data_IF_402409443701
#
_entry.id   IF_402409443701
#
_cell.length_a   1.000
_cell.length_b   1.000
_cell.length_c   1.000
_cell.angle_alpha   90.00
_cell.angle_beta   90.00
_cell.angle_gamma   90.00
#
_symmetry.space_group_name_H-M   'P 1'
#
loop_
_entity.id
_entity.type
_entity.pdbx_description
1 polymer ?
#
# COMPACT_ATOMS: atom_id res chain seq x y z
N UNK A 1 7.59 -17.60 1.66
CA UNK A 1 6.98 -16.41 2.48
C UNK A 1 7.37 -16.54 3.42
N UNK A 2 8.28 -16.52 4.44
CA UNK A 2 8.37 -16.55 5.94
C UNK A 2 9.55 -16.22 6.05
N UNK A 3 10.42 -15.06 5.52
CA UNK A 3 11.75 -14.71 6.51
C UNK A 3 11.99 -14.56 7.54
N UNK A 4 12.78 -15.48 8.39
CA UNK A 4 13.00 -14.68 10.02
C UNK A 4 13.87 -13.62 9.77
N UNK A 5 14.53 -12.68 8.97
CA UNK A 5 15.05 -11.48 9.18
C UNK A 5 13.57 -10.27 9.21
N UNK A 6 12.61 -10.93 8.52
CA UNK A 6 11.56 -10.31 8.27
C UNK A 6 10.72 -9.75 10.22
N UNK A 7 10.73 -11.22 10.67
CA UNK A 7 10.50 -11.18 11.72
C UNK A 7 11.04 -10.58 12.74
N UNK A 8 12.51 -10.90 12.88
CA UNK A 8 13.20 -10.13 13.68
C UNK A 8 13.24 -8.16 13.49
N UNK A 9 13.39 -7.87 12.44
CA UNK A 9 12.97 -6.22 11.89
C UNK A 9 11.81 -5.70 12.86
N UNK A 10 10.96 -6.60 12.38
CA UNK A 10 9.61 -6.49 13.26
C UNK A 10 9.74 -6.57 14.81
N UNK A 11 10.57 -7.34 15.57
CA UNK A 11 10.53 -7.16 16.57
C UNK A 11 11.38 -5.87 17.44
N UNK A 12 12.60 -5.95 16.62
CA UNK A 12 13.17 -4.51 16.67
C UNK A 12 11.98 -3.44 17.01
N UNK A 13 10.82 -3.39 15.38
CA UNK A 13 10.01 -1.87 16.20
C UNK A 13 9.20 -2.27 17.20
N UNK A 14 8.55 -3.52 17.36
CA UNK A 14 7.93 -4.10 18.82
C UNK A 14 8.40 -2.88 20.07
N UNK A 15 9.96 -3.40 20.04
CA UNK A 15 10.84 -2.63 21.02
C UNK A 15 10.93 -1.65 20.62
N UNK A 16 11.04 -0.79 20.22
CA UNK A 16 11.07 0.96 19.30
C UNK A 16 9.67 1.50 20.00
N UNK A 17 8.61 0.70 19.66
CA UNK A 17 7.51 1.28 19.58
C UNK A 17 7.12 1.52 21.54
N UNK A 18 7.03 0.42 22.38
CA UNK A 18 7.34 0.27 23.55
C UNK A 18 7.54 1.66 24.01
N UNK A 19 9.20 2.03 23.96
CA UNK A 19 9.85 2.56 24.77
C UNK A 19 9.68 4.50 24.07
N UNK A 20 8.88 4.19 22.97
CA UNK A 20 8.91 5.78 22.30
C UNK A 20 7.42 6.23 21.78
N UNK A 21 6.49 5.33 22.04
CA UNK A 21 5.19 5.44 21.38
C UNK A 21 3.73 4.97 22.19
N UNK A 22 4.30 4.53 23.41
CA UNK A 22 3.38 3.98 24.45
C UNK A 22 3.07 4.91 25.93
N UNK A 23 2.04 5.06 25.89
CA UNK A 23 1.49 6.15 27.25
C UNK A 23 2.83 5.61 28.62
N UNK A 24 2.37 6.34 29.24
CA UNK A 24 3.20 5.83 31.14
C UNK A 24 1.74 5.38 31.88
N UNK A 25 1.20 5.02 31.26
CA UNK A 25 -0.22 4.91 32.15
C UNK A 25 -0.14 3.33 32.55
N UNK A 26 -1.85 2.74 32.20
CA UNK A 26 -1.64 1.49 32.44
C UNK A 26 -1.02 0.41 31.49
N UNK A 27 -0.97 -0.57 32.05
CA UNK A 27 -0.74 -1.77 30.81
C UNK A 27 -1.36 -2.46 29.62
N UNK A 28 -3.05 -1.77 30.36
CA UNK A 28 -3.74 -2.31 28.89
C UNK A 28 -3.76 -1.26 28.25
N UNK A 29 -3.61 0.19 28.51
CA UNK A 29 -3.21 1.26 27.14
C UNK A 29 -2.29 1.51 26.79
N UNK A 30 -1.01 0.56 26.98
CA UNK A 30 -0.10 0.44 26.87
C UNK A 30 0.59 -0.60 25.29
N UNK A 31 -0.47 -1.63 25.80
CA UNK A 31 -0.74 -2.94 24.75
C UNK A 31 -1.95 -2.07 24.13
N UNK A 32 -2.81 -1.49 24.05
CA UNK A 32 -3.41 -1.10 23.13
C UNK A 32 -2.94 -0.13 22.06
N UNK A 33 -2.11 1.32 22.79
CA UNK A 33 -1.41 1.68 21.52
C UNK A 33 -0.25 1.34 20.93
N UNK A 34 0.41 0.13 21.58
CA UNK A 34 1.42 -0.72 20.77
C UNK A 34 0.59 -1.45 19.44
N UNK A 35 -0.71 -2.36 19.82
CA UNK A 35 -1.70 -2.87 18.43
C UNK A 35 -1.66 -1.72 17.25
N UNK A 36 -2.21 -0.65 18.38
CA UNK A 36 -2.51 0.54 17.24
C UNK A 36 -0.89 1.19 16.12
N UNK A 37 0.05 1.25 17.22
CA UNK A 37 0.98 1.31 16.10
C UNK A 37 1.31 0.63 15.12
N UNK A 38 1.88 -0.77 15.87
CA UNK A 38 1.82 -1.71 14.56
C UNK A 38 0.51 -1.82 13.66
N UNK A 39 -0.51 -1.98 14.02
CA UNK A 39 -1.21 -1.63 12.77
C UNK A 39 -1.25 -0.90 11.37
N UNK A 40 -1.57 0.53 12.11
CA UNK A 40 -0.66 1.62 11.08
C UNK A 40 0.61 1.16 10.23
N UNK A 41 1.15 0.99 11.00
CA UNK A 41 2.79 0.44 10.27
C UNK A 41 2.69 -0.89 9.25
N UNK A 42 2.02 -2.11 9.63
CA UNK A 42 1.46 -2.42 8.89
C UNK A 42 0.43 -2.61 7.43
N UNK A 43 -0.32 -1.19 7.56
CA UNK A 43 -1.30 -1.23 6.81
C UNK A 43 -0.56 -1.17 5.04
N UNK A 44 -0.94 -1.61 4.40
CA UNK A 44 -0.80 -1.66 2.70
C UNK A 44 -0.37 -0.04 1.77
N UNK A 45 -1.73 0.67 2.29
CA UNK A 45 -2.33 1.57 1.92
C UNK A 45 -1.04 2.60 2.16
N UNK A 46 -1.28 2.90 3.45
CA UNK A 46 -0.40 3.89 4.28
C UNK A 46 1.37 3.25 4.22
N UNK A 47 1.99 1.78 3.81
CA UNK A 47 2.95 1.88 3.64
C UNK A 47 3.62 2.31 2.09
N UNK A 48 2.73 2.10 1.19
CA UNK A 48 2.85 2.52 0.01
C UNK A 48 2.75 3.98 -0.05
N UNK A 49 2.39 5.18 0.34
CA UNK A 49 2.63 6.31 0.53
C UNK A 49 3.51 6.70 1.19
N UNK A 50 4.53 6.09 2.07
CA UNK A 50 5.38 6.49 2.90
C UNK A 50 6.76 6.67 1.92
N UNK A 51 7.61 7.19 1.94
CA UNK A 51 9.22 7.11 1.77
C UNK A 51 10.02 6.27 1.70
N UNK A 52 10.17 5.06 1.35
CA UNK A 52 10.78 4.02 1.13
C UNK A 52 12.62 4.36 0.75
N UNK A 53 13.28 3.81 1.79
CA UNK A 53 14.52 4.36 1.41
C UNK A 53 14.94 3.09 0.59
N UNK A 54 16.02 4.04 -0.19
CA UNK A 54 16.88 3.39 -1.95
C UNK A 54 17.82 2.06 -1.28
N UNK A 55 17.30 0.68 -1.42
CA UNK A 55 17.81 -0.67 -1.24
C UNK A 55 18.90 -0.57 -2.40
N UNK A 56 20.05 -1.03 -1.60
CA UNK A 56 21.13 -1.29 -2.39
C UNK A 56 21.28 -2.91 -3.23
N UNK A 57 20.75 -3.21 -3.96
CA UNK A 57 20.76 -4.54 -5.07
C UNK A 57 22.22 -4.96 -4.83
N UNK A 58 22.75 -6.12 -4.73
CA UNK A 58 23.98 -6.91 -4.76
C UNK A 58 23.91 -7.36 -6.56
N UNK A 59 24.86 -7.83 -7.17
CA UNK A 59 24.81 -8.56 -8.29
C UNK A 59 24.06 -9.48 -8.28
N UNK A 60 23.78 -10.32 -8.84
CA UNK A 60 23.29 -12.50 -8.67
C UNK A 60 24.04 -12.83 -10.04
N UNK A 61 24.17 -14.04 -9.74
CA UNK A 61 25.73 -14.58 -10.12
C UNK A 61 24.12 -15.01 -11.96
N UNK A 62 25.08 -15.53 -13.23
CA UNK A 62 24.16 -15.38 -14.22
C UNK A 62 23.27 -16.75 -14.21
N UNK A 63 24.05 -17.99 -13.32
CA UNK A 63 23.34 -18.94 -13.46
C UNK A 63 21.85 -18.83 -12.60
N UNK A 64 21.96 -18.13 -11.56
CA UNK A 64 20.89 -17.67 -10.35
C UNK A 64 19.63 -17.17 -11.73
N UNK A 65 20.28 -16.10 -12.33
CA UNK A 65 19.37 -15.09 -13.60
C UNK A 65 18.63 -15.99 -14.62
N UNK A 66 19.06 -16.57 -15.02
CA UNK A 66 18.59 -18.00 -15.65
C UNK A 66 17.26 -18.82 -15.09
N UNK A 67 17.79 -19.19 -13.76
CA UNK A 67 16.91 -20.26 -13.15
C UNK A 67 15.30 -18.90 -12.96
N UNK A 68 15.87 -17.67 -12.48
CA UNK A 68 14.75 -16.95 -12.37
C UNK A 68 14.23 -16.53 -13.49
N UNK A 69 14.65 -16.09 -14.79
CA UNK A 69 13.95 -15.91 -15.99
C UNK A 69 13.49 -16.48 -16.34
N UNK A 70 13.27 -18.18 -16.44
CA UNK A 70 12.84 -19.37 -17.12
C UNK A 70 11.36 -19.16 -16.28
N UNK A 71 11.00 -18.56 -15.02
CA UNK A 71 9.95 -18.76 -15.03
C UNK A 71 8.80 -17.34 -14.98
N UNK A 72 9.47 -16.84 -15.38
CA UNK A 72 8.42 -15.51 -15.84
C UNK A 72 8.36 -15.52 -17.39
N UNK A 73 8.71 -16.47 -18.00
CA UNK A 73 8.06 -16.70 -19.45
C UNK A 73 7.29 -17.45 -19.83
N UNK A 74 6.64 -17.89 -18.69
CA UNK A 74 4.76 -18.65 -18.82
C UNK A 74 4.35 -18.23 -19.44
N UNK A 75 3.47 -17.88 -20.79
CA UNK A 75 2.59 -17.11 -21.52
C UNK A 75 1.46 -16.99 -20.57
N UNK A 76 1.39 -15.70 -20.44
CA UNK A 76 -0.28 -15.26 -19.38
C UNK A 76 -0.23 -14.71 -21.35
N UNK A 77 -1.15 -15.58 -21.90
CA UNK A 77 -2.24 -15.04 -22.80
C UNK A 77 -2.65 -13.70 -22.68
N UNK A 78 -2.20 -13.04 -23.29
CA UNK A 78 -2.74 -11.48 -22.98
C UNK A 78 -3.94 -11.74 -23.43
N UNK A 79 -5.09 -11.91 -22.85
CA UNK A 79 -6.28 -11.86 -23.35
C UNK A 79 -6.87 -10.19 -23.55
N UNK A 80 -6.67 -9.76 -24.61
CA UNK A 80 -7.05 -8.66 -25.10
C UNK A 80 -8.63 -8.37 -25.04
N UNK A 81 -8.55 -7.39 -23.73
CA UNK A 81 -9.81 -6.43 -23.51
C UNK A 81 -9.38 -4.63 -23.88
N UNK A 82 -9.65 -4.65 -25.07
CA UNK A 82 -10.06 -3.44 -26.01
C UNK A 82 -10.10 -1.98 -25.28
N UNK A 83 -8.92 -1.39 -26.55
CA UNK A 83 -8.60 -0.17 -26.58
C UNK A 83 -9.89 0.47 -27.06
N UNK A 84 -11.25 1.38 -26.40
CA UNK A 84 -12.39 1.97 -27.15
C UNK A 84 -11.98 3.36 -26.42
N UNK A 85 -11.36 4.22 -26.90
CA UNK A 85 -11.71 5.58 -26.69
C UNK A 85 -12.76 6.16 -27.54
N UNK A 86 -13.47 6.60 -26.58
CA UNK A 86 -14.49 7.48 -26.74
C UNK A 86 -14.55 8.80 -26.08
N UNK A 87 -13.74 10.08 -26.60
CA UNK A 87 -14.09 11.50 -26.33
C UNK A 87 -15.39 11.69 -26.28
N UNK A 88 -16.44 11.88 -25.05
CA UNK A 88 -17.73 12.39 -24.95
C UNK A 88 -17.28 13.96 -24.93
N UNK A 89 -17.54 15.15 -25.90
CA UNK A 89 -17.29 16.34 -25.95
C UNK A 89 -18.86 16.48 -24.56
N UNK A 90 -18.64 18.46 -24.28
CA UNK A 90 -19.11 19.26 -23.94
C UNK A 90 -20.89 19.07 -23.93
N UNK A 91 -21.83 18.85 -23.09
CA UNK A 91 -23.22 19.23 -23.23
C UNK A 91 -23.60 19.87 -22.31
N UNK A 92 -23.87 21.57 -22.22
CA UNK A 92 -24.43 22.00 -20.72
C UNK A 92 -26.22 22.27 -21.21
N UNK A 93 -26.46 22.00 -20.83
CA UNK A 93 -28.47 22.08 -20.47
C UNK A 93 -28.83 22.99 -19.46
N UNK A 94 -28.76 24.30 -19.49
CA UNK A 94 -29.64 25.61 -18.90
C UNK A 94 -30.62 25.19 -18.16
N UNK A 95 -30.54 24.51 -16.91
CA UNK A 95 -31.91 24.70 -15.94
C UNK A 95 -32.59 26.39 -15.44
N UNK A 96 -33.76 26.44 -16.49
CA UNK A 96 -34.64 27.33 -16.13
C UNK A 96 -34.91 27.21 -14.39
N UNK A 97 -35.04 28.31 -13.95
CA UNK A 97 -35.70 28.74 -12.54
C UNK A 97 -37.02 28.59 -13.09
N UNK A 98 -37.89 27.76 -12.20
CA UNK A 98 -39.56 28.29 -11.93
C UNK A 98 -39.64 28.69 -10.57
N UNK A 99 -39.93 30.34 -11.24
CA UNK A 99 -41.01 31.54 -10.62
C UNK A 99 -42.03 30.47 -9.63
N UNK A 100 -42.02 30.66 -8.08
CA UNK A 100 -43.08 30.03 -7.77
C UNK A 100 -43.53 31.44 -6.68
N UNK A 101 -44.44 32.22 -7.40
CA UNK A 101 -44.97 33.11 -6.60
C UNK A 101 -45.86 32.92 -5.35
N UNK A 102 -46.31 34.16 -4.71
CA UNK A 102 -46.68 34.30 -3.48
C UNK A 102 -48.09 34.34 -3.52
N UNK A 103 -48.99 33.87 -2.85
CA UNK A 103 -50.13 34.52 -2.35
C UNK A 103 -50.39 33.35 -0.61
#
# INVERSE_FOLDING_TARGET
QFSEEAQEARNKHNRKFRELFTRNTSSIDKKKDLIIRLLLTSDPFIANLRSRPETIRGKISNEARELLEIRSRAPFEKDAILSESSDIEESKSDLEEPDMDSE
#
